data_IF_468459867338
#
_entry.id   IF_468459867338
#
_cell.length_a   1.000
_cell.length_b   1.000
_cell.length_c   1.000
_cell.angle_alpha   90.00
_cell.angle_beta   90.00
_cell.angle_gamma   90.00
#
_symmetry.space_group_name_H-M   'P 1'
#
loop_
_entity.id
_entity.type
_entity.pdbx_description
1 polymer ?
#
# COMPACT_ATOMS: atom_id res chain seq x y z
N UNK A 1 -0.06 -10.05 15.08
CA UNK A 1 1.29 -10.37 14.80
C UNK A 1 1.30 -11.18 13.61
N UNK A 2 -0.17 -11.49 13.16
CA UNK A 2 -0.96 -12.06 11.90
C UNK A 2 -0.63 -11.06 10.86
N UNK A 3 -0.83 -9.79 11.20
CA UNK A 3 -1.53 -8.81 9.98
C UNK A 3 0.36 -8.58 9.17
N UNK A 4 1.19 -8.95 9.79
CA UNK A 4 2.44 -8.55 8.81
C UNK A 4 2.45 -9.83 7.86
N UNK A 5 2.46 -11.05 8.55
CA UNK A 5 2.68 -12.50 7.49
C UNK A 5 2.10 -12.44 6.04
N UNK A 6 0.76 -11.87 5.96
CA UNK A 6 -0.31 -11.73 4.77
C UNK A 6 0.40 -10.27 3.85
N UNK A 7 0.77 -9.59 4.44
CA UNK A 7 1.44 -8.22 3.59
C UNK A 7 3.00 -8.78 3.31
N UNK A 8 3.73 -9.48 3.95
CA UNK A 8 5.22 -10.16 3.31
C UNK A 8 5.07 -11.13 2.47
N UNK A 9 4.23 -12.04 2.85
CA UNK A 9 3.66 -13.30 1.74
C UNK A 9 3.01 -12.70 0.51
N UNK A 10 3.13 -11.52 0.25
CA UNK A 10 1.87 -10.91 -0.74
C UNK A 10 2.93 -10.92 -2.46
N UNK A 11 2.97 -11.43 -3.24
CA UNK A 11 3.99 -11.29 -4.47
C UNK A 11 4.42 -9.98 -4.82
N UNK A 12 3.73 -8.88 -4.94
CA UNK A 12 4.01 -7.57 -4.92
C UNK A 12 4.93 -6.62 -3.84
N UNK A 13 4.65 -7.47 -2.56
CA UNK A 13 5.63 -6.76 -1.90
C UNK A 13 7.42 -6.52 -1.86
N UNK A 14 7.19 -5.44 -1.35
CA UNK A 14 8.90 -4.50 -1.91
C UNK A 14 10.06 -4.94 -0.30
N UNK A 15 9.06 -4.04 0.48
CA UNK A 15 9.69 -3.35 1.85
C UNK A 15 8.82 -3.11 2.90
N UNK A 16 9.33 -3.42 3.93
CA UNK A 16 8.58 -2.76 5.30
C UNK A 16 8.99 -1.43 6.02
N UNK A 17 8.78 -0.88 6.18
CA UNK A 17 9.04 0.40 7.35
C UNK A 17 8.16 0.67 8.54
N UNK A 18 9.13 0.26 9.41
CA UNK A 18 8.66 0.52 10.97
C UNK A 18 9.52 1.90 11.45
N UNK A 19 8.27 2.83 11.92
CA UNK A 19 8.32 3.99 12.64
C UNK A 19 8.20 3.28 14.14
N UNK A 20 7.88 4.62 15.05
CA UNK A 20 7.93 4.41 16.60
C UNK A 20 6.21 4.64 16.51
N UNK A 21 5.31 5.13 15.39
CA UNK A 21 4.08 6.05 15.51
C UNK A 21 3.10 4.70 14.37
N UNK A 22 4.04 3.97 13.74
CA UNK A 22 3.41 3.06 12.87
C UNK A 22 4.55 2.06 12.13
N UNK A 23 3.65 0.81 10.88
CA UNK A 23 4.75 0.87 10.17
C UNK A 23 3.61 0.66 8.77
N UNK A 24 4.61 0.97 8.02
CA UNK A 24 4.46 1.18 6.30
C UNK A 24 5.07 0.00 5.89
N UNK A 25 4.01 -0.62 4.68
CA UNK A 25 4.11 -1.94 3.66
C UNK A 25 4.42 -1.10 2.30
N UNK A 26 5.38 -1.48 1.54
CA UNK A 26 5.61 -1.17 0.15
C UNK A 26 5.30 -2.23 -0.78
N UNK A 27 4.30 -2.08 -1.74
CA UNK A 27 4.14 -2.96 -2.85
C UNK A 27 4.54 -2.20 -4.16
N UNK A 28 4.90 -3.38 -4.81
CA UNK A 28 5.12 -2.32 -6.51
C UNK A 28 4.96 -3.80 -7.34
N UNK A 29 3.81 -3.22 -8.56
CA UNK A 29 3.60 -4.02 -9.78
C UNK A 29 3.60 -4.08 -10.94
N UNK A 30 3.80 -5.00 -11.63
CA UNK A 30 4.50 -4.85 -13.04
C UNK A 30 4.04 -3.72 -14.10
N UNK A 31 2.81 -3.82 -13.90
CA UNK A 31 2.25 -2.74 -14.76
C UNK A 31 2.56 -1.37 -14.52
N UNK A 32 3.14 -0.55 -13.20
CA UNK A 32 3.82 0.43 -13.22
C UNK A 32 3.30 1.27 -11.65
N UNK A 33 2.45 0.49 -11.20
CA UNK A 33 1.48 1.19 -10.08
C UNK A 33 2.45 0.51 -8.65
N UNK A 34 2.56 1.44 -8.05
CA UNK A 34 2.71 0.89 -6.35
C UNK A 34 1.89 1.02 -5.54
N UNK A 35 2.15 0.42 -4.15
CA UNK A 35 0.88 0.57 -2.82
C UNK A 35 1.81 1.20 -1.78
N UNK A 36 1.31 2.27 -1.08
CA UNK A 36 2.29 2.18 0.56
C UNK A 36 0.25 1.95 1.56
N UNK A 37 1.04 1.17 2.39
CA UNK A 37 -0.48 0.81 3.26
C UNK A 37 0.54 1.09 4.78
N UNK A 38 -0.25 1.88 4.98
CA UNK A 38 0.42 2.39 7.08
C UNK A 38 -0.65 2.05 7.68
N UNK A 39 -0.36 1.03 8.48
CA UNK A 39 -0.75 0.68 9.90
C UNK A 39 -0.69 1.86 11.28
N UNK A 40 -1.64 2.29 10.78
CA UNK A 40 -1.35 3.79 11.70
C UNK A 40 -1.47 2.92 12.98
N UNK A 41 -1.23 3.13 13.98
CA UNK A 41 -1.25 3.15 15.76
C UNK A 41 -2.11 4.08 16.02
N UNK A 42 -2.92 4.81 15.83
CA UNK A 42 -3.16 6.61 16.18
C UNK A 42 -3.79 6.11 17.38
N UNK A 43 -2.87 7.08 18.10
CA UNK A 43 -3.53 7.18 19.64
C UNK A 43 -4.82 7.76 20.37
N UNK A 44 -5.48 7.49 19.35
CA UNK A 44 -7.23 7.99 19.40
C UNK A 44 -7.97 6.86 18.91
N UNK A 45 -7.75 5.77 18.86
CA UNK A 45 -8.29 4.42 19.10
C UNK A 45 -8.75 3.99 17.79
N UNK A 46 -9.02 4.84 16.60
CA UNK A 46 -8.94 3.87 14.75
C UNK A 46 -7.80 3.23 14.81
N UNK A 47 -8.55 1.76 14.55
CA UNK A 47 -7.55 0.67 14.25
C UNK A 47 -7.57 0.18 12.98
N UNK A 48 -7.08 0.93 11.92
CA UNK A 48 -7.29 0.69 10.29
C UNK A 48 -5.90 1.11 9.67
N UNK A 49 -6.27 0.65 8.70
CA UNK A 49 -5.45 0.41 8.08
C UNK A 49 -5.78 1.84 6.86
N UNK A 50 -4.57 2.28 6.52
CA UNK A 50 -4.72 3.09 5.36
C UNK A 50 -4.03 3.19 4.47
N UNK A 51 -4.11 2.60 2.67
CA UNK A 51 -3.91 2.68 1.89
C UNK A 51 -3.63 3.51 1.14
N UNK A 52 -2.43 4.25 0.34
CA UNK A 52 -2.16 4.82 -0.82
C UNK A 52 -1.70 4.08 -1.86
N UNK A 53 -2.44 4.46 -3.26
CA UNK A 53 -2.17 4.14 -4.23
C UNK A 53 -0.88 5.23 -4.91
N UNK A 54 0.01 4.64 -5.64
CA UNK A 54 1.31 5.28 -6.46
C UNK A 54 0.91 4.51 -7.50
N UNK A 55 1.18 6.26 -8.80
CA UNK A 55 1.34 6.26 -10.05
C UNK A 55 2.63 6.28 -10.57
N UNK A 56 3.25 5.56 -11.40
CA UNK A 56 4.79 5.71 -12.24
C UNK A 56 6.09 6.33 -11.29
N UNK A 57 6.86 5.99 -12.60
CA UNK A 57 8.26 5.46 -11.72
C UNK A 57 9.27 7.00 -11.24
N UNK A 58 9.15 7.23 -9.93
CA UNK A 58 9.70 8.27 -8.88
C UNK A 58 10.25 6.68 -8.11
N UNK A 59 11.42 6.24 -8.54
CA UNK A 59 12.36 5.92 -7.88
C UNK A 59 13.27 7.04 -6.83
N UNK A 60 12.79 6.71 -5.47
CA UNK A 60 13.67 7.84 -4.47
C UNK A 60 12.55 8.98 -4.96
N UNK A 61 11.28 8.91 -3.67
CA UNK A 61 10.73 10.26 -2.70
C UNK A 61 9.25 9.70 -2.72
N UNK A 62 8.98 9.19 -1.50
CA UNK A 62 7.52 8.82 -1.49
C UNK A 62 7.24 10.35 -1.25
N UNK A 63 6.56 11.11 -1.74
CA UNK A 63 6.02 12.89 -1.61
C UNK A 63 4.89 12.97 -2.21
N UNK A 64 4.97 12.67 -3.43
CA UNK A 64 3.85 12.11 -4.64
C UNK A 64 2.94 11.41 -4.48
N UNK A 65 1.81 10.98 -3.49
CA UNK A 65 0.80 10.17 -3.52
C UNK A 65 -0.10 10.44 -4.57
N UNK A 66 -0.53 9.60 -5.45
CA UNK A 66 -1.80 9.77 -6.20
C UNK A 66 -3.31 9.49 -5.45
N UNK A 67 -4.18 10.68 -5.94
CA UNK A 67 -5.63 10.90 -5.38
C UNK A 67 -6.15 9.92 -4.52
N UNK A 68 -5.93 9.06 -4.71
CA UNK A 68 -7.03 7.78 -3.54
C UNK A 68 -6.05 7.30 -2.45
N UNK A 69 -6.60 7.99 -1.46
CA UNK A 69 -5.95 8.01 -0.41
C UNK A 69 -7.65 6.94 0.49
N UNK A 70 -7.61 5.40 1.15
CA UNK A 70 -8.41 5.20 1.35
C UNK A 70 -8.26 5.21 2.73
N UNK A 71 -8.72 5.45 3.76
CA UNK A 71 -8.70 5.56 5.73
C UNK A 71 -9.33 4.15 6.08
N UNK A 72 -9.53 3.28 7.02
CA UNK A 72 -9.92 2.50 7.94
C UNK A 72 -10.19 1.61 7.20
N UNK A 73 -9.07 0.91 6.58
CA UNK A 73 -8.92 -0.43 6.03
C UNK A 73 -8.95 -1.57 6.52
N UNK A 74 -9.65 -2.87 6.74
CA UNK A 74 -9.08 -4.29 7.08
C UNK A 74 -8.11 -4.81 6.03
N UNK A 75 -7.10 -5.66 6.82
CA UNK A 75 -6.53 -6.87 5.86
C UNK A 75 -7.50 -7.06 4.59
N UNK A 76 -8.53 -7.99 4.41
CA UNK A 76 -9.01 -8.12 3.29
C UNK A 76 -8.97 -7.69 2.36
N UNK A 77 -9.70 -6.38 2.93
CA UNK A 77 -10.29 -5.03 1.92
C UNK A 77 -8.62 -4.58 1.47
N UNK A 78 -7.68 -4.28 2.06
CA UNK A 78 -6.17 -3.94 1.52
C UNK A 78 -6.07 -5.21 0.10
N UNK A 79 -5.97 -6.38 0.38
CA UNK A 79 -5.37 -7.13 -0.32
C UNK A 79 -6.15 -7.34 -1.15
N UNK A 80 -7.14 -7.14 -1.35
CA UNK A 80 -8.41 -7.00 -2.21
C UNK A 80 -8.19 -5.88 -3.55
N UNK A 81 -7.81 -4.82 -2.84
CA UNK A 81 -7.54 -3.19 -3.40
C UNK A 81 -5.84 -3.38 -4.24
N UNK A 82 -5.09 -4.63 -3.67
CA UNK A 82 -4.08 -4.94 -4.30
C UNK A 82 -3.87 -5.77 -5.35
N UNK A 83 -5.14 -6.86 -5.54
CA UNK A 83 -5.08 -7.96 -6.37
C UNK A 83 -6.06 -6.84 -7.96
N UNK A 84 -6.79 -6.02 -7.31
CA UNK A 84 -7.43 -5.43 -8.65
C UNK A 84 -6.00 -4.13 -9.09
N UNK A 85 -5.09 -3.79 -8.17
CA UNK A 85 -3.92 -2.84 -8.86
C UNK A 85 -3.38 -3.53 -9.79
N UNK A 86 -3.06 -5.11 -9.00
CA UNK A 86 -2.53 -5.64 -10.44
C UNK A 86 -2.90 -5.55 -11.21
N UNK A 87 -4.20 -6.07 -11.35
CA UNK A 87 -4.88 -6.11 -12.77
C UNK A 87 -5.42 -5.01 -13.78
N UNK A 88 -5.21 -3.76 -13.10
CA UNK A 88 -5.14 -2.56 -13.83
C UNK A 88 -4.21 -2.79 -15.18
N UNK A 89 -4.82 -2.67 -16.33
CA UNK A 89 -3.44 -2.95 -17.24
C UNK A 89 -2.66 -1.31 -17.34
N UNK A 90 -1.87 -1.33 -17.58
CA UNK A 90 -1.21 -0.18 -17.62
C UNK A 90 -1.39 0.43 -18.75
N UNK A 91 -1.73 1.62 -18.56
CA UNK A 91 -2.39 2.87 -19.19
C UNK A 91 -1.29 3.48 -20.07
N UNK A 92 -1.64 2.03 -21.30
CA UNK A 92 -0.92 2.60 -22.61
C UNK A 92 -1.62 4.39 -23.14
N UNK A 93 -0.99 5.24 -22.43
CA UNK A 93 -0.54 6.54 -23.25
C UNK A 93 -0.12 6.60 -24.36
N UNK A 94 -1.06 6.14 -25.15
CA UNK A 94 -0.55 6.49 -26.74
C UNK A 94 -0.31 7.92 -26.99
#
# INVERSE_FOLDING_TARGET
MELIKEFINHKAFVDDKKMKEYTGYLFRFNNGYGVSVINNHSTNGARGLELTILKNDSRRNITNITDEFIPNLNINQVLVILDKIEKLEKENVE
#
